data_IF_187501218767
#
_entry.id   IF_187501218767
#
_cell.length_a   1.000
_cell.length_b   1.000
_cell.length_c   1.000
_cell.angle_alpha   90.00
_cell.angle_beta   90.00
_cell.angle_gamma   90.00
#
_symmetry.space_group_name_H-M   'P 1'
#
loop_
_entity.id
_entity.type
_entity.pdbx_description
1 polymer ?
#
# COMPACT_ATOMS: atom_id res chain seq x y z
N UNK A 1 -26.81 -17.12 -8.73
CA UNK A 1 -26.38 -18.09 -8.58
C UNK A 1 -27.67 -19.08 -8.73
N UNK A 2 -27.28 -19.98 -10.08
CA UNK A 2 -28.87 -20.35 -10.30
C UNK A 2 -28.84 -22.07 -9.57
N UNK A 3 -30.03 -22.41 -8.96
CA UNK A 3 -29.87 -23.04 -8.19
C UNK A 3 -29.38 -24.58 -9.14
N UNK A 4 -28.86 -25.51 -8.90
CA UNK A 4 -28.92 -26.68 -9.27
C UNK A 4 -29.77 -27.79 -9.83
N UNK A 5 -30.78 -27.44 -9.77
CA UNK A 5 -32.50 -28.12 -9.97
C UNK A 5 -32.84 -27.26 -11.47
N UNK A 6 -32.28 -26.21 -11.54
CA UNK A 6 -32.22 -25.36 -12.44
C UNK A 6 -31.74 -25.77 -14.04
N UNK A 7 -30.63 -26.71 -13.30
CA UNK A 7 -29.92 -27.02 -14.88
C UNK A 7 -30.00 -28.39 -15.24
N UNK A 8 -31.36 -28.60 -14.49
CA UNK A 8 -31.65 -30.04 -15.23
C UNK A 8 -31.88 -29.80 -16.76
N UNK A 9 -31.64 -30.88 -17.61
CA UNK A 9 -31.80 -30.61 -19.47
C UNK A 9 -33.33 -30.40 -19.57
N UNK A 10 -34.08 -31.10 -19.26
CA UNK A 10 -35.76 -30.71 -19.32
C UNK A 10 -35.79 -29.00 -18.42
N UNK A 11 -35.49 -28.62 -17.87
CA UNK A 11 -35.56 -27.26 -17.07
C UNK A 11 -34.47 -26.21 -18.10
N UNK A 12 -33.85 -26.77 -18.10
CA UNK A 12 -32.40 -25.82 -19.59
C UNK A 12 -33.84 -25.37 -20.54
N UNK A 13 -34.04 -26.84 -21.11
CA UNK A 13 -34.76 -26.28 -22.35
C UNK A 13 -35.55 -25.63 -22.55
N UNK A 14 -36.85 -25.75 -21.53
CA UNK A 14 -37.74 -24.97 -21.22
C UNK A 14 -37.41 -23.30 -21.05
N UNK A 15 -36.52 -23.16 -20.20
CA UNK A 15 -35.31 -21.87 -20.20
C UNK A 15 -34.78 -21.10 -21.69
N UNK A 16 -34.50 -21.56 -21.99
CA UNK A 16 -33.61 -21.59 -23.57
C UNK A 16 -35.07 -21.00 -24.78
N UNK A 17 -36.56 -22.03 -24.45
CA UNK A 17 -37.97 -21.46 -25.47
C UNK A 17 -38.22 -20.50 -24.80
N UNK A 18 -38.44 -19.93 -23.58
CA UNK A 18 -39.48 -19.37 -22.97
C UNK A 18 -38.57 -17.85 -22.90
N UNK A 19 -37.11 -17.69 -22.60
CA UNK A 19 -36.38 -16.59 -21.77
C UNK A 19 -35.44 -15.75 -22.89
N UNK A 20 -35.09 -17.20 -23.68
CA UNK A 20 -33.84 -17.00 -25.01
C UNK A 20 -34.36 -17.71 -26.47
N UNK A 21 -35.21 -17.97 -26.50
CA UNK A 21 -35.83 -18.33 -27.98
C UNK A 21 -35.27 -18.26 -29.26
N UNK A 22 -34.46 -17.15 -29.63
CA UNK A 22 -33.62 -17.18 -30.40
C UNK A 22 -31.89 -17.84 -30.31
N UNK A 23 -32.02 -18.76 -29.19
CA UNK A 23 -30.66 -19.67 -28.81
C UNK A 23 -31.17 -21.18 -28.96
N UNK A 24 -32.79 -21.40 -29.08
CA UNK A 24 -33.15 -22.46 -28.83
C UNK A 24 -32.65 -23.55 -29.97
N UNK A 25 -31.75 -23.14 -31.23
CA UNK A 25 -31.68 -24.11 -32.29
C UNK A 25 -30.24 -24.08 -32.06
N UNK A 26 -29.34 -23.26 -31.14
CA UNK A 26 -28.04 -23.52 -31.24
C UNK A 26 -27.26 -24.79 -30.97
N UNK A 27 -26.08 -24.91 -31.40
CA UNK A 27 -25.67 -26.18 -31.13
C UNK A 27 -24.47 -25.60 -30.12
N UNK A 28 -23.72 -27.55 -30.02
CA UNK A 28 -23.00 -27.20 -28.60
C UNK A 28 -21.65 -26.11 -28.82
N UNK A 29 -21.29 -26.05 -29.72
CA UNK A 29 -20.14 -24.89 -30.43
C UNK A 29 -20.52 -24.35 -30.23
N UNK A 30 -21.45 -23.34 -30.27
CA UNK A 30 -22.02 -21.66 -29.81
C UNK A 30 -21.62 -21.50 -28.65
N UNK A 31 -22.30 -22.73 -27.56
CA UNK A 31 -22.30 -22.27 -26.34
C UNK A 31 -20.45 -22.58 -25.70
N UNK A 32 -19.95 -23.52 -26.41
CA UNK A 32 -18.36 -23.47 -25.71
C UNK A 32 -17.78 -22.18 -26.29
N UNK A 33 -18.05 -21.25 -27.23
CA UNK A 33 -17.60 -20.25 -27.67
C UNK A 33 -18.19 -19.18 -27.03
N UNK A 34 -19.63 -19.58 -26.26
CA UNK A 34 -20.21 -17.94 -26.09
C UNK A 34 -19.43 -17.80 -24.10
N UNK A 35 -19.10 -19.63 -23.84
CA UNK A 35 -18.24 -19.77 -22.06
C UNK A 35 -17.16 -18.92 -22.34
N UNK A 36 -16.51 -19.38 -23.91
CA UNK A 36 -14.86 -18.91 -23.76
C UNK A 36 -15.03 -17.45 -23.99
N UNK A 37 -16.14 -16.67 -24.41
CA UNK A 37 -16.09 -15.04 -24.75
C UNK A 37 -16.49 -14.46 -23.53
N UNK A 38 -17.42 -15.18 -22.28
CA UNK A 38 -17.52 -14.59 -20.86
C UNK A 38 -16.41 -14.77 -20.54
N UNK A 39 -15.81 -15.79 -20.33
CA UNK A 39 -14.16 -16.82 -19.75
C UNK A 39 -12.96 -14.93 -19.75
N UNK A 40 -13.10 -14.51 -21.57
CA UNK A 40 -12.72 -13.78 -21.48
C UNK A 40 -12.85 -12.43 -21.20
N UNK A 41 -14.36 -12.00 -20.86
CA UNK A 41 -14.97 -10.79 -20.68
C UNK A 41 -14.66 -10.46 -19.17
N UNK A 42 -13.66 -9.41 -19.03
CA UNK A 42 -13.27 -8.81 -17.46
C UNK A 42 -14.57 -8.68 -16.82
N UNK A 43 -14.72 -9.69 -15.81
CA UNK A 43 -15.80 -9.73 -14.70
C UNK A 43 -15.70 -8.78 -13.78
N UNK A 44 -16.90 -8.25 -13.35
CA UNK A 44 -16.91 -7.08 -12.08
C UNK A 44 -15.77 -7.41 -11.01
N UNK A 45 -15.58 -8.65 -11.00
CA UNK A 45 -15.04 -8.89 -9.37
C UNK A 45 -13.58 -8.99 -9.99
N UNK A 46 -12.86 -9.66 -11.11
CA UNK A 46 -11.59 -9.00 -12.00
C UNK A 46 -11.66 -7.55 -11.84
N UNK A 47 -12.32 -6.91 -12.16
CA UNK A 47 -12.32 -5.03 -12.23
C UNK A 47 -11.99 -4.57 -10.72
N UNK A 48 -12.75 -5.31 -9.63
CA UNK A 48 -12.36 -4.77 -8.52
C UNK A 48 -11.70 -5.34 -7.73
N UNK A 49 -10.95 -6.73 -8.39
CA UNK A 49 -9.64 -7.20 -7.87
C UNK A 49 -8.59 -5.85 -8.22
N UNK A 50 -8.46 -6.03 -9.63
CA UNK A 50 -7.18 -5.11 -10.36
C UNK A 50 -7.48 -3.65 -9.69
N UNK A 51 -8.29 -2.88 -9.28
CA UNK A 51 -8.67 -1.90 -8.34
C UNK A 51 -7.72 -1.73 -7.42
N UNK A 52 -9.00 -3.03 -6.34
CA UNK A 52 -7.67 -2.87 -5.01
C UNK A 52 -6.37 -2.97 -4.94
N UNK A 53 -5.56 -3.58 -6.02
CA UNK A 53 -4.43 -3.90 -6.32
C UNK A 53 -4.16 -2.49 -6.29
N UNK A 54 -4.15 -1.96 -7.75
CA UNK A 54 -3.77 -0.39 -8.04
C UNK A 54 -4.14 0.36 -6.26
N UNK A 55 -4.87 0.22 -5.54
CA UNK A 55 -4.87 1.26 -4.42
C UNK A 55 -3.88 0.63 -3.68
N UNK A 56 -3.43 -0.29 -3.58
CA UNK A 56 -2.24 -0.99 -2.24
C UNK A 56 -1.13 -0.65 -2.87
N UNK A 57 -1.25 -0.76 -4.20
CA UNK A 57 0.33 -0.27 -4.96
C UNK A 57 0.60 1.25 -4.86
N UNK A 58 -0.22 2.37 -4.86
CA UNK A 58 -0.77 3.19 -4.56
C UNK A 58 0.26 3.80 -3.26
N UNK A 59 -0.73 3.05 -2.54
CA UNK A 59 -0.43 3.11 -0.92
C UNK A 59 1.24 3.08 -0.14
N UNK A 60 1.73 1.64 -0.52
CA UNK A 60 2.77 1.18 -0.93
C UNK A 60 3.84 2.52 -0.76
N UNK A 61 3.76 2.73 -2.44
CA UNK A 61 4.78 3.46 -3.05
C UNK A 61 5.05 4.77 -1.96
N UNK A 62 3.86 5.14 -1.66
CA UNK A 62 3.54 6.46 -0.99
C UNK A 62 4.28 6.31 0.65
N UNK A 63 4.16 5.00 1.51
CA UNK A 63 5.15 5.08 2.71
C UNK A 63 6.92 4.88 2.06
N UNK A 64 6.77 4.10 1.09
CA UNK A 64 8.51 4.06 0.36
C UNK A 64 8.69 5.82 0.19
N UNK A 65 7.86 6.12 -0.28
CA UNK A 65 8.80 7.69 -0.58
C UNK A 65 8.56 8.26 0.53
N UNK A 66 7.81 8.75 1.50
CA UNK A 66 7.59 8.58 3.17
C UNK A 66 9.29 8.57 3.41
N UNK A 67 9.41 6.96 4.02
CA UNK A 67 10.33 6.70 4.29
C UNK A 67 12.18 7.19 3.49
N UNK A 68 12.02 7.01 2.01
CA UNK A 68 13.33 7.56 2.08
C UNK A 68 13.25 9.47 2.30
N UNK A 69 12.23 10.11 2.34
CA UNK A 69 12.35 11.28 2.61
C UNK A 69 12.64 10.93 4.04
N UNK A 70 12.29 10.53 5.55
CA UNK A 70 12.70 10.58 6.43
C UNK A 70 14.35 10.49 6.94
N UNK A 71 14.17 8.98 5.89
CA UNK A 71 15.93 8.31 6.03
C UNK A 71 16.80 9.80 5.26
N UNK A 72 16.82 10.82 4.39
CA UNK A 72 17.12 11.46 4.04
C UNK A 72 17.59 12.85 5.18
N UNK A 73 16.93 12.95 6.33
CA UNK A 73 16.39 13.86 7.01
C UNK A 73 16.50 15.16 6.54
N UNK A 74 14.93 15.62 5.11
CA UNK A 74 14.90 15.90 4.34
C UNK A 74 13.38 16.39 4.92
N UNK A 75 12.91 17.84 4.89
CA UNK A 75 11.69 17.91 5.25
C UNK A 75 10.57 17.59 4.20
N UNK A 76 9.40 17.19 5.18
CA UNK A 76 8.34 16.42 4.38
C UNK A 76 7.87 17.04 3.16
N UNK A 77 8.27 18.61 2.76
CA UNK A 77 7.78 19.36 2.01
C UNK A 77 8.48 19.63 0.62
N UNK A 78 9.37 18.47 0.74
CA UNK A 78 10.48 18.26 -0.30
C UNK A 78 9.83 17.53 -1.58
N UNK A 79 8.50 17.22 -0.89
CA UNK A 79 7.62 16.13 -2.01
C UNK A 79 7.23 17.20 -3.39
N UNK A 80 6.55 18.11 -2.51
CA UNK A 80 5.70 19.08 -3.51
C UNK A 80 6.61 19.86 -4.48
N UNK A 81 8.02 20.67 -3.74
CA UNK A 81 8.70 21.12 -4.76
C UNK A 81 9.81 20.72 -5.43
N UNK A 82 9.99 19.11 -4.90
CA UNK A 82 10.96 18.20 -6.15
C UNK A 82 10.74 17.15 -6.46
N UNK A 83 10.35 16.25 -5.42
CA UNK A 83 9.44 15.10 -5.79
C UNK A 83 8.34 14.74 -7.00
N UNK A 84 7.36 15.11 -6.90
CA UNK A 84 5.96 15.73 -7.57
C UNK A 84 6.70 15.96 -9.56
N UNK A 85 7.22 17.29 -9.17
CA UNK A 85 7.83 17.48 -10.49
C UNK A 85 8.37 16.65 -11.02
N UNK A 86 9.92 15.78 -10.30
CA UNK A 86 10.54 14.56 -11.28
C UNK A 86 9.46 14.03 -11.33
N UNK A 87 8.60 13.02 -10.37
CA UNK A 87 8.18 12.10 -11.60
C UNK A 87 7.04 12.43 -12.73
N UNK A 88 6.19 13.49 -11.99
CA UNK A 88 5.64 14.17 -13.65
C UNK A 88 6.88 14.38 -14.77
N UNK A 89 7.39 14.83 -14.86
CA UNK A 89 8.77 14.58 -15.59
C UNK A 89 9.10 13.40 -16.52
N UNK A 90 9.05 12.51 -16.14
CA UNK A 90 9.42 11.28 -16.07
C UNK A 90 8.61 10.73 -17.03
N UNK A 91 7.43 10.78 -15.97
CA UNK A 91 6.27 9.98 -16.84
C UNK A 91 6.05 10.29 -18.07
N UNK A 92 6.10 11.66 -18.41
CA UNK A 92 5.53 12.40 -19.26
C UNK A 92 7.02 12.42 -20.64
N UNK A 93 7.84 12.14 -20.22
CA UNK A 93 9.18 12.10 -21.14
C UNK A 93 8.99 10.84 -21.35
N UNK A 94 9.80 9.69 -20.72
CA UNK A 94 10.21 8.55 -21.06
C UNK A 94 8.87 7.36 -21.18
N UNK A 95 7.64 8.01 -20.46
CA UNK A 95 6.87 7.06 -20.81
C UNK A 95 5.36 7.76 -21.42
N UNK A 96 4.97 8.45 -22.05
CA UNK A 96 4.32 9.68 -22.92
C UNK A 96 2.72 9.14 -21.93
N UNK A 97 3.44 9.17 -20.89
CA UNK A 97 1.49 8.99 -19.73
C UNK A 97 1.39 10.38 -19.43
N UNK A 98 -0.12 10.31 -19.15
CA UNK A 98 -0.70 11.31 -17.91
C UNK A 98 -0.24 11.30 -16.68
N UNK A 99 0.99 12.24 -16.09
CA UNK A 99 1.21 11.88 -14.97
C UNK A 99 0.28 12.02 -13.60
N UNK A 100 -0.84 12.82 -13.91
CA UNK A 100 -2.21 13.14 -12.92
C UNK A 100 -2.56 12.39 -12.44
N UNK A 101 -3.20 10.61 -13.20
CA UNK A 101 -3.12 9.33 -12.66
C UNK A 101 -2.53 8.71 -11.78
N UNK A 102 -1.46 8.88 -12.17
CA UNK A 102 -0.25 8.26 -11.30
C UNK A 102 -0.50 8.99 -9.72
N UNK A 103 0.18 10.19 -10.47
CA UNK A 103 0.31 10.72 -8.71
C UNK A 103 -0.85 11.35 -8.13
N UNK A 104 -2.23 10.89 -8.39
CA UNK A 104 -3.65 10.95 -8.01
C UNK A 104 -3.23 9.87 -7.21
N UNK A 105 -2.90 9.03 -7.33
CA UNK A 105 -3.09 6.86 -6.81
C UNK A 105 -1.84 7.36 -5.74
N UNK A 106 -0.86 7.70 -5.87
CA UNK A 106 0.12 7.48 -4.68
C UNK A 106 -0.30 8.18 -3.52
N UNK A 107 -1.21 9.36 -3.16
CA UNK A 107 -1.74 9.82 -2.14
C UNK A 107 -0.66 10.64 -1.56
N UNK A 108 -0.13 11.37 -1.80
CA UNK A 108 1.22 11.82 -1.24
C UNK A 108 1.32 13.20 -0.56
N UNK A 109 0.21 14.12 -0.53
CA UNK A 109 0.45 15.15 0.32
C UNK A 109 1.66 15.41 1.22
N UNK A 110 2.05 16.87 1.14
CA UNK A 110 3.14 17.17 2.24
C UNK A 110 2.71 16.58 3.99
N UNK A 111 1.03 16.74 4.57
CA UNK A 111 0.23 16.05 5.44
C UNK A 111 0.71 14.17 5.65
N UNK A 112 -0.16 13.97 4.18
CA UNK A 112 0.00 12.71 4.01
C UNK A 112 1.77 12.11 4.41
N UNK A 113 2.63 12.97 3.85
CA UNK A 113 4.06 12.47 3.90
C UNK A 113 4.66 12.69 5.65
N UNK A 114 4.07 13.69 5.90
CA UNK A 114 4.17 14.06 7.34
C UNK A 114 3.56 12.48 8.36
N UNK A 115 2.29 12.50 8.09
CA UNK A 115 1.40 11.24 8.96
C UNK A 115 2.03 9.65 8.71
N UNK A 116 2.67 9.61 7.29
CA UNK A 116 3.01 8.44 6.89
C UNK A 116 4.63 7.90 8.07
N UNK A 117 5.31 9.15 7.91
CA UNK A 117 6.51 9.19 8.83
C UNK A 117 6.36 8.99 10.52
N UNK A 118 5.04 10.08 11.11
CA UNK A 118 4.50 9.50 11.97
C UNK A 118 4.10 8.06 13.07
N UNK A 119 3.49 7.33 11.74
CA UNK A 119 2.88 6.59 11.72
C UNK A 119 4.09 4.77 11.73
N UNK A 120 4.43 5.58 11.26
CA UNK A 120 6.07 4.70 10.49
C UNK A 120 7.09 4.83 12.20
N UNK A 121 7.09 5.42 12.72
CA UNK A 121 7.55 6.23 13.89
C UNK A 121 7.32 5.58 14.92
N UNK A 122 5.97 5.33 15.42
CA UNK A 122 5.08 4.89 16.04
C UNK A 122 5.41 3.63 16.22
N UNK A 123 5.15 2.87 14.92
CA UNK A 123 5.30 1.55 15.14
C UNK A 123 6.55 1.31 15.10
N UNK A 124 7.41 1.54 15.19
CA UNK A 124 9.12 1.19 15.63
C UNK A 124 9.08 1.85 17.12
N UNK A 125 8.94 3.05 17.57
CA UNK A 125 9.00 2.72 18.88
C UNK A 125 7.93 2.00 20.07
N UNK A 126 6.86 1.61 19.48
CA UNK A 126 5.80 0.77 19.83
C UNK A 126 6.60 -0.78 20.17
N UNK A 127 7.15 -1.33 19.20
CA UNK A 127 7.89 -2.54 19.26
C UNK A 127 8.69 -2.38 20.08
N UNK A 128 9.53 -1.79 20.05
CA UNK A 128 10.75 -1.25 21.11
C UNK A 128 9.91 -1.15 22.64
N UNK A 129 9.58 -0.19 22.71
CA UNK A 129 8.73 -0.55 24.04
C UNK A 129 8.09 -1.79 24.35
N UNK A 130 7.58 -2.29 23.81
CA UNK A 130 7.15 -3.67 23.82
C UNK A 130 7.74 -4.99 23.67
N UNK A 131 9.25 -4.34 23.01
CA UNK A 131 10.44 -5.52 23.80
C UNK A 131 11.27 -5.30 24.71
N UNK A 132 11.48 -4.02 25.03
CA UNK A 132 12.47 -3.54 26.11
C UNK A 132 11.28 -3.85 27.84
N UNK A 133 10.13 -4.07 27.37
CA UNK A 133 9.34 -4.18 28.69
C UNK A 133 9.33 -5.99 29.26
N UNK A 134 9.59 -6.35 28.29
CA UNK A 134 10.36 -7.76 28.17
C UNK A 134 11.76 -8.17 28.44
N UNK A 135 12.35 -7.48 28.56
CA UNK A 135 13.64 -7.96 28.91
C UNK A 135 14.75 -6.69 29.76
N UNK A 136 16.24 -6.86 30.31
CA UNK A 136 16.77 -6.27 31.19
C UNK A 136 17.27 -5.58 29.98
N UNK A 137 17.62 -4.00 30.71
CA UNK A 137 18.02 -2.85 30.29
C UNK A 137 18.79 -1.87 31.08
N UNK A 138 19.86 -1.01 30.67
CA UNK A 138 19.79 0.01 31.48
C UNK A 138 19.71 0.97 30.65
N UNK A 139 19.87 2.31 31.47
CA UNK A 139 19.61 3.80 30.79
C UNK A 139 20.89 4.53 30.97
N UNK A 140 21.70 5.15 30.36
CA UNK A 140 22.70 6.11 30.37
C UNK A 140 22.16 7.70 29.98
N UNK A 141 21.86 8.31 30.85
CA UNK A 141 21.54 9.68 30.64
C UNK A 141 23.05 11.04 30.34
N UNK A 142 23.08 11.55 29.85
CA UNK A 142 24.37 12.73 29.34
C UNK A 142 23.77 13.79 28.95
N UNK A 143 24.64 14.69 30.00
CA UNK A 143 24.12 16.41 30.27
C UNK A 143 25.29 17.11 29.37
N UNK A 144 25.04 17.58 28.76
CA UNK A 144 25.54 18.72 27.82
C UNK A 144 25.18 20.27 27.43
N UNK A 145 26.06 20.81 28.31
CA UNK A 145 25.38 22.50 27.93
C UNK A 145 26.09 23.16 26.49
N UNK A 146 25.31 23.72 25.64
CA UNK A 146 25.35 24.17 24.40
C UNK A 146 26.04 25.34 24.14
N UNK A 147 26.27 26.05 23.40
CA UNK A 147 27.46 27.69 23.12
C UNK A 147 25.98 28.74 24.00
N UNK A 148 24.60 28.56 23.54
CA UNK A 148 23.41 29.13 23.85
C UNK A 148 23.49 29.14 25.55
N UNK A 149 23.62 28.63 26.22
CA UNK A 149 23.53 28.10 27.53
C UNK A 149 21.82 27.59 27.71
N UNK A 150 21.68 26.43 26.76
CA UNK A 150 21.11 25.04 26.54
C UNK A 150 21.61 24.41 27.25
N UNK A 151 20.90 23.45 27.55
CA UNK A 151 21.09 22.10 28.43
C UNK A 151 20.66 20.80 27.38
N UNK A 152 21.20 20.34 26.65
CA UNK A 152 21.01 19.02 25.96
C UNK A 152 21.33 17.62 26.95
N UNK A 153 19.98 16.68 27.05
CA UNK A 153 19.83 15.91 27.36
C UNK A 153 19.97 14.74 26.73
N UNK A 154 20.43 13.79 26.57
CA UNK A 154 20.86 12.51 25.98
C UNK A 154 20.29 10.76 26.70
N UNK A 155 19.78 10.56 26.25
CA UNK A 155 19.59 8.88 26.92
C UNK A 155 19.62 8.24 26.13
N UNK A 156 20.60 6.75 26.59
CA UNK A 156 21.31 5.65 25.74
C UNK A 156 20.74 4.41 26.06
N UNK A 157 19.90 4.37 25.62
CA UNK A 157 19.47 2.41 26.03
C UNK A 157 20.10 1.30 25.60
N UNK A 158 20.70 0.47 26.45
CA UNK A 158 21.44 -0.47 26.42
C UNK A 158 20.69 -1.79 26.44
N UNK A 159 20.41 -2.78 25.79
CA UNK A 159 20.00 -3.67 25.79
C UNK A 159 20.63 -4.76 25.20
N UNK A 160 20.24 -6.28 25.46
CA UNK A 160 20.21 -8.08 24.64
C UNK A 160 19.97 -7.91 23.80
N UNK A 161 20.11 -8.40 22.60
CA UNK A 161 19.19 -9.02 21.79
C UNK A 161 20.21 -9.85 20.79
N UNK A 162 19.81 -11.19 20.19
CA UNK A 162 20.39 -12.15 19.36
C UNK A 162 21.61 -12.39 19.84
N UNK A 163 22.32 -12.39 20.87
CA UNK A 163 23.48 -12.33 21.82
C UNK A 163 23.92 -11.35 21.57
N UNK A 164 23.63 -10.73 21.46
CA UNK A 164 24.71 -9.18 21.23
C UNK A 164 24.24 -8.04 22.61
N UNK A 165 25.12 -7.05 22.84
CA UNK A 165 24.66 -5.77 23.34
C UNK A 165 24.17 -4.75 22.18
N UNK A 166 23.32 -4.39 21.98
CA UNK A 166 22.71 -3.67 21.34
C UNK A 166 22.47 -1.88 22.31
N UNK A 167 22.83 -0.94 21.65
CA UNK A 167 22.87 1.01 21.95
C UNK A 167 21.69 1.49 21.41
N UNK A 168 20.84 2.15 21.52
CA UNK A 168 19.96 3.10 20.92
C UNK A 168 19.92 4.18 21.58
N UNK A 169 19.98 5.03 20.13
CA UNK A 169 19.89 6.70 21.23
C UNK A 169 18.63 7.48 20.92
N UNK A 170 17.88 7.87 22.06
CA UNK A 170 16.91 8.66 22.27
C UNK A 170 17.44 10.42 22.71
N UNK A 171 17.14 11.40 21.95
CA UNK A 171 17.04 12.82 22.16
C UNK A 171 15.96 13.17 23.10
N UNK A 172 15.76 13.61 24.55
CA UNK A 172 15.05 14.10 25.21
C UNK A 172 15.02 15.64 25.55
#
# INVERSE_FOLDING_TARGET
ILNNDAMKPSKLEDHLRRCHPDKTDKDLTYFKTLKKQLQKKTTVDSMLASTSKRVYDGLRASYNISQLIAKSGKPHTIREELISPAVEKVLKTLLHMPAYDILKRIHLSNNTVQRRIDEMSHNVESFWCNYLKMKHFSIQLDESTLPGNEALLLAYVRFFMDQEIREDLQEL
#
